data_IF_935588432711
#
_entry.id   IF_935588432711
#
_cell.length_a   1.000
_cell.length_b   1.000
_cell.length_c   1.000
_cell.angle_alpha   90.00
_cell.angle_beta   90.00
_cell.angle_gamma   90.00
#
_symmetry.space_group_name_H-M   'P 1'
#
loop_
_entity.id
_entity.type
_entity.pdbx_description
1 polymer ?
#
# COMPACT_ATOMS: atom_id res chain seq x y z
N UNK A 1 -3.22 27.14 -0.97
CA UNK A 1 -3.00 28.66 -2.47
C UNK A 1 -2.13 28.20 -3.14
N UNK A 2 -2.61 28.05 -4.65
CA UNK A 2 -1.44 26.98 -5.59
C UNK A 2 -0.50 28.50 -6.35
N UNK A 3 0.62 28.50 -5.52
CA UNK A 3 1.27 29.71 -6.03
C UNK A 3 1.42 29.43 -7.27
N UNK A 4 1.57 28.34 -8.05
CA UNK A 4 1.72 28.03 -9.21
C UNK A 4 0.71 27.36 -10.07
N UNK A 5 -0.29 27.90 -11.14
CA UNK A 5 -1.22 27.14 -11.66
C UNK A 5 -0.21 26.63 -12.90
N UNK A 6 -0.17 25.13 -12.56
CA UNK A 6 0.59 24.31 -13.77
C UNK A 6 -0.40 23.85 -14.31
N UNK A 7 -0.30 23.93 -15.68
CA UNK A 7 -1.80 22.57 -16.17
C UNK A 7 -1.32 21.21 -16.58
N UNK A 8 -1.88 20.63 -16.61
CA UNK A 8 -1.46 18.72 -16.93
C UNK A 8 -0.71 18.60 -18.00
N UNK A 9 -0.67 19.10 -19.12
CA UNK A 9 0.02 19.21 -20.57
C UNK A 9 1.73 20.35 -19.83
N UNK A 10 1.64 20.46 -19.11
CA UNK A 10 3.17 21.40 -18.85
C UNK A 10 3.68 20.77 -17.81
N UNK A 11 2.99 19.07 -17.20
CA UNK A 11 3.56 18.72 -16.22
C UNK A 11 4.00 17.57 -16.63
N UNK A 12 4.98 17.39 -17.01
CA UNK A 12 5.35 15.82 -17.72
C UNK A 12 6.37 15.16 -17.22
N UNK A 13 6.15 13.64 -16.53
CA UNK A 13 7.13 12.59 -15.46
C UNK A 13 7.85 11.60 -16.77
N UNK A 14 8.92 11.88 -16.15
CA UNK A 14 10.07 10.63 -16.79
C UNK A 14 10.14 9.64 -15.60
N UNK A 15 9.83 8.39 -16.29
CA UNK A 15 10.46 7.30 -15.24
C UNK A 15 11.74 6.93 -15.99
N UNK A 16 13.16 6.93 -14.63
CA UNK A 16 13.93 6.86 -14.77
C UNK A 16 14.46 5.00 -15.27
N UNK A 17 13.40 4.31 -15.36
CA UNK A 17 13.66 2.93 -15.47
C UNK A 17 13.85 2.64 -16.75
N UNK A 18 12.78 3.74 -17.52
CA UNK A 18 12.32 3.43 -19.11
C UNK A 18 12.88 4.32 -20.07
N UNK A 19 13.49 5.59 -19.10
CA UNK A 19 14.00 6.72 -20.18
C UNK A 19 15.16 7.55 -19.50
N UNK A 20 15.86 7.87 -20.40
CA UNK A 20 17.36 8.90 -19.85
C UNK A 20 16.84 9.98 -19.08
N UNK A 21 17.96 10.52 -18.30
CA UNK A 21 17.42 11.54 -17.67
C UNK A 21 17.75 12.84 -18.33
N UNK A 22 18.65 12.49 -19.51
CA UNK A 22 18.88 14.48 -20.83
C UNK A 22 18.05 14.35 -21.34
N UNK A 23 16.70 12.96 -21.59
CA UNK A 23 15.61 13.97 -22.30
C UNK A 23 14.73 14.57 -21.37
N UNK A 24 14.45 14.10 -19.69
CA UNK A 24 14.29 14.96 -18.81
C UNK A 24 14.47 16.48 -18.54
N UNK A 25 16.25 16.33 -18.85
CA UNK A 25 17.30 17.44 -18.49
C UNK A 25 16.50 18.68 -19.92
N UNK A 26 16.67 17.93 -21.19
CA UNK A 26 16.45 18.65 -22.69
C UNK A 26 14.89 19.55 -22.28
N UNK A 27 14.18 18.74 -21.44
CA UNK A 27 12.56 18.99 -21.69
C UNK A 27 12.39 19.90 -20.60
N UNK A 28 13.18 20.01 -19.90
CA UNK A 28 12.89 21.54 -18.25
C UNK A 28 13.82 22.80 -18.73
N UNK A 29 14.44 22.15 -20.29
CA UNK A 29 14.71 23.79 -20.49
C UNK A 29 14.17 24.65 -21.71
N UNK A 30 13.13 23.40 -21.93
CA UNK A 30 12.04 24.10 -23.11
C UNK A 30 10.77 24.55 -22.51
N UNK A 31 10.27 25.88 -23.08
CA UNK A 31 9.31 26.90 -22.53
C UNK A 31 8.23 25.95 -22.48
N UNK A 32 7.72 26.14 -21.69
CA UNK A 32 6.00 25.91 -21.47
C UNK A 32 4.92 26.43 -22.23
N UNK A 33 4.11 25.39 -22.50
CA UNK A 33 2.86 25.53 -23.68
C UNK A 33 1.66 26.11 -22.95
N UNK A 34 1.33 26.06 -21.82
CA UNK A 34 -0.24 26.54 -21.33
C UNK A 34 0.00 27.55 -19.79
N UNK A 35 1.11 27.13 -19.35
CA UNK A 35 1.39 27.87 -17.86
C UNK A 35 2.44 28.72 -18.17
N UNK A 36 2.89 29.63 -17.37
CA UNK A 36 3.78 30.46 -16.96
C UNK A 36 4.93 29.38 -16.64
N UNK A 37 5.10 28.18 -16.50
CA UNK A 37 6.06 27.43 -16.06
C UNK A 37 5.58 25.91 -16.19
N UNK A 38 7.19 25.02 -16.96
CA UNK A 38 6.46 23.70 -16.63
C UNK A 38 7.28 22.62 -15.44
N UNK A 39 6.86 22.02 -15.43
CA UNK A 39 7.03 21.19 -13.82
C UNK A 39 7.53 19.46 -14.84
N UNK A 40 8.77 19.49 -14.66
CA UNK A 40 9.82 18.37 -14.96
C UNK A 40 9.27 17.12 -13.59
N UNK A 41 8.77 16.13 -13.80
CA UNK A 41 8.86 15.09 -12.28
C UNK A 41 9.45 13.61 -12.67
N UNK A 42 10.90 13.52 -12.35
CA UNK A 42 11.54 12.53 -12.51
C UNK A 42 11.09 11.09 -11.32
N UNK A 43 10.85 10.01 -12.01
CA UNK A 43 10.63 9.15 -11.11
C UNK A 43 11.91 7.80 -11.11
N UNK A 44 11.88 6.92 -9.92
CA UNK A 44 12.57 6.52 -10.13
C UNK A 44 14.32 6.48 -10.23
N UNK A 45 14.68 7.46 -9.98
CA UNK A 45 16.51 8.08 -10.07
C UNK A 45 17.14 6.77 -9.15
N UNK A 46 17.32 5.75 -9.99
CA UNK A 46 17.86 4.53 -8.88
C UNK A 46 19.63 5.05 -8.60
N UNK A 47 19.96 5.82 -9.73
CA UNK A 47 21.04 6.52 -9.61
C UNK A 47 21.53 7.30 -8.29
N UNK A 48 20.61 7.63 -7.34
CA UNK A 48 20.73 8.20 -6.45
C UNK A 48 20.74 7.32 -4.84
N UNK A 49 20.91 5.86 -5.36
CA UNK A 49 21.39 5.16 -4.63
C UNK A 49 22.34 3.85 -4.70
N UNK A 50 22.61 3.68 -3.23
CA UNK A 50 23.40 2.23 -3.61
C UNK A 50 23.54 1.39 -4.78
N UNK A 51 22.31 0.72 -4.86
CA UNK A 51 22.21 -0.10 -5.88
C UNK A 51 22.67 0.43 -7.44
N UNK A 52 23.21 -0.63 -7.88
CA UNK A 52 23.41 -0.08 -8.98
C UNK A 52 22.26 -0.46 -10.01
N UNK A 53 22.21 0.36 -10.45
CA UNK A 53 20.51 0.07 -11.35
C UNK A 53 20.77 -0.60 -11.96
N UNK A 54 19.77 -2.07 -11.95
CA UNK A 54 19.18 -3.00 -13.32
C UNK A 54 18.81 -2.15 -14.35
N UNK A 55 18.79 -0.78 -14.91
CA UNK A 55 17.92 -0.29 -15.65
C UNK A 55 19.49 -0.37 -17.58
N UNK A 56 19.14 -0.76 -18.18
CA UNK A 56 19.84 -0.65 -19.48
C UNK A 56 20.36 0.89 -20.32
N UNK A 57 19.62 1.84 -19.14
CA UNK A 57 19.59 3.43 -19.69
C UNK A 57 20.80 4.07 -19.39
N UNK A 58 21.82 4.20 -20.40
CA UNK A 58 22.68 5.23 -19.40
C UNK A 58 22.88 6.38 -19.48
N UNK A 59 22.23 7.04 -18.14
CA UNK A 59 22.41 8.15 -17.55
C UNK A 59 23.44 9.02 -17.67
N UNK A 60 23.39 10.25 -18.16
CA UNK A 60 24.74 11.37 -18.22
C UNK A 60 24.17 12.22 -17.12
N UNK A 61 25.01 11.77 -15.91
CA UNK A 61 24.52 12.79 -14.15
C UNK A 61 25.33 14.17 -14.84
N UNK A 62 25.91 14.38 -15.54
CA UNK A 62 27.17 15.46 -15.74
C UNK A 62 25.71 16.48 -15.99
N UNK A 63 24.73 16.42 -17.29
CA UNK A 63 23.72 17.08 -17.26
C UNK A 63 22.72 18.05 -16.21
N UNK A 64 22.69 16.81 -15.41
CA UNK A 64 21.88 17.58 -14.40
C UNK A 64 22.65 18.05 -13.36
N UNK A 65 23.58 17.79 -12.97
CA UNK A 65 24.29 18.50 -12.49
C UNK A 65 24.82 19.89 -12.80
N UNK A 66 25.25 20.40 -13.70
CA UNK A 66 25.42 21.39 -14.48
C UNK A 66 23.92 22.31 -14.40
N UNK A 67 22.67 21.51 -14.56
CA UNK A 67 21.55 22.46 -14.82
C UNK A 67 21.16 22.45 -13.04
N UNK A 68 21.86 22.00 -11.90
CA UNK A 68 21.32 22.29 -11.02
C UNK A 68 22.41 23.45 -9.90
N UNK A 69 23.80 23.40 -10.49
CA UNK A 69 24.52 24.67 -10.35
C UNK A 69 24.46 25.70 -11.25
N UNK A 70 23.57 25.68 -12.33
CA UNK A 70 22.97 27.19 -13.49
C UNK A 70 21.88 27.14 -13.91
N UNK A 71 20.84 26.85 -12.90
CA UNK A 71 19.64 26.92 -13.74
C UNK A 71 19.48 28.29 -14.28
N UNK A 72 18.95 27.59 -15.83
CA UNK A 72 18.67 28.50 -16.82
C UNK A 72 17.41 28.96 -17.65
N UNK A 73 16.45 27.93 -16.30
CA UNK A 73 15.35 28.40 -16.80
C UNK A 73 14.52 28.34 -15.21
N UNK A 74 13.30 29.40 -15.29
CA UNK A 74 12.15 29.23 -14.07
C UNK A 74 11.23 27.80 -13.72
N UNK A 75 11.44 26.82 -14.92
CA UNK A 75 10.62 25.19 -14.92
C UNK A 75 11.28 24.92 -13.33
N UNK A 76 10.21 23.82 -12.62
CA UNK A 76 10.57 23.20 -11.44
C UNK A 76 10.92 21.81 -11.86
N UNK A 77 11.77 21.54 -11.72
CA UNK A 77 12.43 19.99 -11.11
C UNK A 77 11.95 19.24 -9.78
N UNK A 78 11.10 18.55 -10.12
CA UNK A 78 10.59 17.15 -8.90
C UNK A 78 11.36 16.27 -8.73
N UNK A 79 12.02 15.76 -7.99
CA UNK A 79 12.73 14.34 -8.40
C UNK A 79 12.44 13.12 -7.19
N UNK A 80 11.24 12.21 -7.43
CA UNK A 80 10.50 11.40 -7.12
C UNK A 80 11.13 10.29 -6.56
N UNK A 81 11.78 10.15 -5.32
CA UNK A 81 12.51 8.77 -5.06
C UNK A 81 12.09 7.99 -3.96
N UNK A 82 11.66 6.79 -4.37
CA UNK A 82 10.90 5.91 -3.34
C UNK A 82 11.98 5.04 -2.64
N UNK A 83 12.65 5.65 -2.40
CA UNK A 83 13.82 4.69 -1.50
C UNK A 83 14.08 4.83 -0.43
N UNK A 84 14.53 3.95 0.96
CA UNK A 84 14.50 4.65 2.00
C UNK A 84 15.67 4.96 2.22
N UNK A 85 17.00 5.00 1.72
CA UNK A 85 18.39 5.56 1.43
C UNK A 85 18.59 5.88 0.26
N UNK A 86 19.18 7.51 -0.08
CA UNK A 86 20.13 7.85 -0.88
C UNK A 86 21.44 7.69 -0.41
N UNK A 87 22.41 7.55 -1.65
CA UNK A 87 23.62 7.53 -1.23
C UNK A 87 24.07 8.98 -1.25
N UNK A 88 24.37 9.30 0.22
CA UNK A 88 25.27 10.49 0.77
C UNK A 88 26.83 10.15 0.37
N UNK A 89 27.44 9.41 -0.35
CA UNK A 89 28.56 9.60 -0.92
C UNK A 89 28.67 10.47 -2.40
N UNK A 90 27.43 9.91 -2.79
CA UNK A 90 27.94 10.34 -4.14
C UNK A 90 27.83 11.86 -4.47
N UNK A 91 28.65 12.71 -5.29
CA UNK A 91 28.56 14.42 -5.22
C UNK A 91 26.96 14.81 -5.78
N UNK A 92 26.32 14.31 -7.01
CA UNK A 92 24.56 14.30 -7.13
C UNK A 92 23.98 14.23 -5.68
N UNK A 93 24.12 13.33 -5.02
CA UNK A 93 23.14 13.85 -3.84
C UNK A 93 22.95 14.94 -2.68
N UNK A 94 24.87 14.78 -2.74
CA UNK A 94 25.08 15.95 -1.83
C UNK A 94 25.05 17.43 -2.93
N UNK A 95 25.12 17.39 -3.78
CA UNK A 95 24.22 18.78 -4.67
C UNK A 95 23.05 19.08 -4.73
N UNK A 96 22.19 17.93 -4.82
CA UNK A 96 20.97 17.79 -4.40
C UNK A 96 20.60 18.10 -3.66
N UNK A 97 21.07 17.82 -2.38
CA UNK A 97 20.43 18.35 -0.66
C UNK A 97 21.16 19.81 -0.62
N UNK A 98 22.03 20.61 -1.05
CA UNK A 98 22.65 21.64 -1.09
C UNK A 98 21.80 22.42 -1.65
N UNK A 99 21.46 22.45 -3.16
CA UNK A 99 20.42 23.70 -4.06
C UNK A 99 18.87 23.01 -4.11
N UNK A 100 18.44 22.52 -3.85
CA UNK A 100 17.13 21.55 -3.70
C UNK A 100 16.45 22.07 -2.20
N UNK A 101 15.08 21.98 -2.26
CA UNK A 101 14.45 21.68 -0.96
C UNK A 101 13.95 20.01 -1.16
N UNK A 102 14.15 19.37 0.15
CA UNK A 102 14.27 18.42 0.24
C UNK A 102 13.19 17.76 1.71
N UNK A 103 11.95 17.10 0.32
CA UNK A 103 10.99 16.58 1.63
C UNK A 103 11.28 15.18 1.87
N UNK A 104 11.29 14.28 3.26
CA UNK A 104 11.59 13.52 3.60
C UNK A 104 10.27 12.72 3.71
N UNK A 105 9.34 12.07 3.17
CA UNK A 105 8.20 11.23 3.87
C UNK A 105 8.52 9.95 4.42
N UNK A 106 8.37 9.58 5.53
CA UNK A 106 8.76 8.42 6.44
C UNK A 106 7.30 7.41 6.33
N UNK A 107 7.21 6.07 6.56
CA UNK A 107 5.85 5.50 6.69
C UNK A 107 5.25 5.77 8.02
N UNK A 108 4.08 5.99 7.98
CA UNK A 108 3.24 6.06 9.40
C UNK A 108 3.26 5.14 10.28
N UNK A 109 3.33 5.07 11.26
CA UNK A 109 3.26 3.92 12.17
C UNK A 109 1.55 4.12 12.33
N UNK A 110 1.51 2.80 12.94
CA UNK A 110 -0.42 2.83 13.71
C UNK A 110 -0.41 3.95 14.68
N UNK A 111 0.45 4.06 15.43
CA UNK A 111 0.30 5.42 16.67
C UNK A 111 0.28 6.88 15.54
N UNK A 112 0.91 7.04 14.53
CA UNK A 112 1.11 8.15 14.07
C UNK A 112 0.03 8.42 13.09
N UNK A 113 -0.69 7.08 12.63
CA UNK A 113 -2.33 7.12 11.88
C UNK A 113 -3.34 7.54 12.27
N UNK A 114 -3.03 6.78 14.04
CA UNK A 114 -4.09 7.11 14.85
C UNK A 114 -4.73 8.53 15.50
N UNK A 115 -3.14 9.01 15.85
CA UNK A 115 -3.14 10.12 16.17
C UNK A 115 -3.39 11.28 14.85
N UNK A 116 -3.16 11.23 13.73
CA UNK A 116 -3.62 12.09 12.42
C UNK A 116 -4.53 11.74 12.11
N UNK A 117 -5.39 10.73 12.35
CA UNK A 117 -6.97 10.47 12.30
C UNK A 117 -7.52 11.60 13.46
N UNK A 118 -7.27 11.29 14.47
CA UNK A 118 -8.13 11.61 15.55
C UNK A 118 -7.85 13.68 15.52
N UNK A 119 -6.80 14.16 15.01
CA UNK A 119 -6.84 15.51 14.80
C UNK A 119 -7.28 15.91 13.76
N UNK A 120 -7.62 15.12 12.76
CA UNK A 120 -8.54 15.50 11.53
C UNK A 120 -9.80 15.37 11.73
N UNK A 121 -10.42 14.42 12.53
CA UNK A 121 -12.01 14.62 13.32
C UNK A 121 -12.32 15.49 13.94
N UNK A 122 -11.29 15.43 15.37
CA UNK A 122 -11.86 16.71 15.76
C UNK A 122 -11.27 18.24 15.28
N UNK A 123 -10.89 18.56 14.78
CA UNK A 123 -10.70 19.48 13.47
C UNK A 123 -12.01 20.22 12.68
N UNK A 124 -12.86 18.84 12.45
CA UNK A 124 -14.41 19.10 12.38
C UNK A 124 -15.43 18.73 13.08
N UNK A 125 -15.04 18.72 14.35
CA UNK A 125 -15.55 18.61 15.60
C UNK A 125 -16.47 17.80 15.69
N UNK A 126 -15.88 16.31 15.22
CA UNK A 126 -15.71 14.70 15.65
C UNK A 126 -14.94 14.20 16.64
N UNK A 127 -15.90 13.79 17.90
CA UNK A 127 -15.49 13.81 19.25
C UNK A 127 -15.42 11.59 18.44
N UNK A 128 -14.37 11.15 19.28
CA UNK A 128 -14.21 9.87 19.25
C UNK A 128 -14.58 9.43 20.61
N UNK A 129 -15.66 8.08 20.44
CA UNK A 129 -15.23 6.83 21.10
C UNK A 129 -14.21 6.29 21.66
N UNK A 130 -13.58 5.77 23.06
CA UNK A 130 -12.77 4.35 23.11
C UNK A 130 -12.89 3.73 22.06
N UNK A 131 -11.59 3.15 21.29
CA UNK A 131 -11.46 2.26 20.69
C UNK A 131 -11.94 2.63 19.28
N UNK A 132 -12.78 3.23 18.87
CA UNK A 132 -13.35 3.79 17.46
C UNK A 132 -12.10 3.91 16.67
N UNK A 133 -11.12 4.77 16.95
CA UNK A 133 -9.92 5.10 15.60
C UNK A 133 -9.09 3.87 16.10
N UNK A 134 -9.03 2.74 16.78
CA UNK A 134 -8.97 1.58 16.60
C UNK A 134 -9.06 0.53 15.75
N UNK A 135 -10.21 0.76 15.63
CA UNK A 135 -11.10 -0.04 14.56
C UNK A 135 -10.91 0.65 13.26
N UNK A 136 -11.18 1.52 13.06
CA UNK A 136 -11.13 2.31 11.88
C UNK A 136 -9.58 2.18 11.14
N UNK A 137 -8.31 2.48 12.21
CA UNK A 137 -6.96 2.01 11.54
C UNK A 137 -6.92 0.11 10.84
N UNK A 138 -8.04 -0.26 11.76
CA UNK A 138 -8.05 -2.08 11.76
C UNK A 138 -8.31 -2.12 10.16
N UNK A 139 -9.71 -1.94 9.75
CA UNK A 139 -10.47 -1.68 8.59
C UNK A 139 -10.22 -0.79 7.53
N UNK A 140 -8.86 -0.59 7.81
CA UNK A 140 -8.33 0.51 6.57
C UNK A 140 -6.79 -0.64 6.17
N UNK A 141 -6.56 -1.17 6.84
CA UNK A 141 -5.61 -1.99 7.27
C UNK A 141 -4.27 -0.43 7.26
N UNK A 142 -4.06 0.01 8.25
CA UNK A 142 -2.85 1.36 8.03
C UNK A 142 -2.64 1.96 7.09
N UNK A 143 -3.67 1.61 5.93
CA UNK A 143 -2.97 2.25 4.58
C UNK A 143 -4.05 3.93 4.85
N UNK A 144 -2.99 4.69 4.36
CA UNK A 144 -3.50 6.36 4.79
C UNK A 144 -4.28 6.70 4.00
N UNK A 145 -4.90 6.27 2.61
CA UNK A 145 -5.04 6.76 1.45
C UNK A 145 -6.42 6.08 1.64
N UNK A 146 -6.73 5.30 1.63
CA UNK A 146 -8.07 4.24 2.20
C UNK A 146 -8.69 4.91 3.82
N UNK A 147 -7.59 5.05 4.60
CA UNK A 147 -8.32 5.82 6.07
C UNK A 147 -8.29 7.21 5.75
N UNK A 148 -8.20 8.13 4.78
CA UNK A 148 -8.40 8.84 4.41
C UNK A 148 -9.52 9.27 3.91
N UNK A 149 -9.92 8.41 2.87
CA UNK A 149 -11.21 8.05 2.58
C UNK A 149 -12.59 8.10 2.93
N UNK A 150 -12.07 7.29 3.95
CA UNK A 150 -13.45 6.65 5.27
C UNK A 150 -13.26 7.71 5.91
N UNK A 151 -12.40 8.93 6.58
CA UNK A 151 -11.91 9.83 7.58
C UNK A 151 -13.33 11.02 6.82
N UNK A 152 -12.75 11.40 5.08
CA UNK A 152 -13.83 12.54 4.49
C UNK A 152 -15.33 11.62 4.72
N UNK A 153 -15.85 10.39 4.01
CA UNK A 153 -17.22 10.00 4.57
C UNK A 153 -17.59 10.02 5.73
N UNK A 154 -16.47 9.48 6.82
CA UNK A 154 -17.49 10.04 8.41
C UNK A 154 -17.38 11.63 8.06
N UNK A 155 -16.50 12.86 8.17
CA UNK A 155 -17.00 14.43 8.27
C UNK A 155 -18.09 14.53 7.64
N UNK A 156 -18.67 13.74 6.27
CA UNK A 156 -19.67 14.36 5.45
C UNK A 156 -20.90 13.59 6.13
N UNK A 157 -20.77 12.29 7.14
CA UNK A 157 -22.30 11.95 7.44
C UNK A 157 -22.78 12.87 9.09
N UNK A 158 -21.68 13.55 9.35
CA UNK A 158 -22.03 14.31 10.55
C UNK A 158 -21.85 15.94 9.87
N UNK A 159 -22.08 15.94 8.56
CA UNK A 159 -21.60 17.68 8.49
C UNK A 159 -22.77 18.75 9.38
N UNK A 160 -23.92 17.69 8.87
CA UNK A 160 -25.23 18.61 9.27
C UNK A 160 -26.20 17.74 10.61
N UNK A 161 -25.42 16.50 11.44
CA UNK A 161 -25.63 16.33 12.45
C UNK A 161 -25.54 16.61 13.74
N UNK A 162 -26.68 16.62 14.40
CA UNK A 162 -27.13 17.13 16.41
C UNK A 162 -26.20 17.16 16.95
N UNK A 163 -25.55 15.51 16.78
CA UNK A 163 -24.41 15.24 17.80
C UNK A 163 -23.54 14.72 17.11
N UNK A 164 -22.28 15.08 16.88
CA UNK A 164 -20.97 14.52 16.31
C UNK A 164 -20.18 13.39 16.89
N UNK A 165 -20.80 12.34 17.76
CA UNK A 165 -19.95 11.55 17.92
C UNK A 165 -19.46 10.26 17.27
N UNK A 166 -18.58 9.75 16.89
CA UNK A 166 -18.46 8.42 15.97
C UNK A 166 -18.27 7.33 16.80
N UNK A 167 -19.20 6.75 17.14
CA UNK A 167 -19.01 5.32 17.65
C UNK A 167 -18.51 4.12 17.06
N UNK A 168 -18.48 3.21 17.44
CA UNK A 168 -18.39 1.65 17.11
C UNK A 168 -19.18 1.00 15.84
N UNK A 169 -20.40 1.79 16.29
CA UNK A 169 -22.22 1.33 15.33
C UNK A 169 -21.76 2.16 13.72
N UNK A 170 -21.50 3.73 14.35
CA UNK A 170 -21.58 4.22 13.04
C UNK A 170 -20.24 3.56 12.25
N UNK A 171 -19.21 3.61 12.45
CA UNK A 171 -18.07 2.91 12.07
C UNK A 171 -18.70 1.30 10.87
N UNK A 172 -19.06 0.19 11.74
CA UNK A 172 -19.66 -0.34 10.95
C UNK A 172 -20.36 -0.18 10.17
N UNK A 173 -21.51 0.76 10.61
CA UNK A 173 -22.55 1.79 8.94
C UNK A 173 -21.69 1.86 7.76
N UNK A 174 -20.59 3.05 8.17
CA UNK A 174 -20.28 3.80 7.19
C UNK A 174 -19.09 2.79 6.82
N UNK A 175 -18.45 2.24 7.24
CA UNK A 175 -17.06 1.78 7.03
C UNK A 175 -17.13 0.16 6.63
N UNK A 176 -16.89 -0.25 5.27
CA UNK A 176 -17.15 -1.15 4.50
C UNK A 176 -15.66 -2.17 4.55
N UNK A 177 -16.50 -3.43 4.78
CA UNK A 177 -15.38 -4.25 5.38
C UNK A 177 -14.96 -4.55 4.07
N UNK A 178 -13.52 -4.13 3.92
CA UNK A 178 -12.30 -4.68 2.71
C UNK A 178 -12.53 -6.44 2.15
N UNK A 179 -12.31 -6.69 1.16
CA UNK A 179 -12.75 -8.41 0.48
C UNK A 179 -12.12 -8.58 1.70
N UNK A 180 -10.30 -8.16 1.61
CA UNK A 180 -9.10 -8.75 2.51
C UNK A 180 -9.49 -9.02 3.52
N UNK A 181 -10.22 -7.94 4.28
CA UNK A 181 -10.63 -8.45 5.95
C UNK A 181 -11.57 -9.49 5.99
N UNK A 182 -12.85 -9.72 4.95
CA UNK A 182 -13.77 -11.19 5.21
C UNK A 182 -12.54 -12.00 5.03
N UNK A 183 -11.70 -11.93 4.28
CA UNK A 183 -10.61 -13.21 3.21
C UNK A 183 -9.78 -13.21 4.88
N UNK A 184 -9.16 -12.52 5.93
CA UNK A 184 -8.84 -12.80 7.09
C UNK A 184 -9.31 -13.37 7.77
N UNK A 185 -10.66 -13.17 7.73
CA UNK A 185 -11.55 -13.42 9.10
C UNK A 185 -12.29 -14.81 8.40
N UNK A 186 -11.84 -15.55 7.38
CA UNK A 186 -12.33 -16.57 7.20
C UNK A 186 -11.24 -17.74 7.22
N UNK A 187 -9.90 -17.04 6.75
CA UNK A 187 -8.55 -17.49 7.24
C UNK A 187 -8.48 -17.86 8.48
N UNK A 188 -8.40 -17.20 9.45
CA UNK A 188 -8.93 -16.84 10.85
C UNK A 188 -9.60 -18.31 11.41
N UNK A 189 -11.48 -18.26 10.66
CA UNK A 189 -12.12 -19.66 11.44
C UNK A 189 -11.46 -20.94 11.13
N UNK A 190 -11.07 -20.79 9.83
CA UNK A 190 -10.34 -21.90 8.94
C UNK A 190 -8.80 -22.64 9.80
N UNK A 191 -7.66 -21.81 10.32
CA UNK A 191 -6.93 -21.76 11.61
C UNK A 191 -7.56 -22.44 13.22
N UNK A 192 -8.55 -22.07 13.20
CA UNK A 192 -9.37 -22.54 14.47
C UNK A 192 -10.40 -23.71 14.09
N UNK A 193 -10.17 -24.20 13.06
CA UNK A 193 -11.12 -24.99 12.83
C UNK A 193 -12.55 -25.03 13.09
N UNK A 194 -12.80 -24.02 13.10
CA UNK A 194 -14.56 -23.48 13.28
C UNK A 194 -15.29 -23.32 12.19
N UNK A 195 -15.52 -24.85 11.10
CA UNK A 195 -15.80 -24.88 9.69
C UNK A 195 -17.14 -24.25 9.58
N UNK A 196 -18.11 -24.40 10.51
CA UNK A 196 -19.33 -23.43 9.96
C UNK A 196 -19.02 -21.86 9.99
N UNK A 197 -18.15 -21.49 11.50
CA UNK A 197 -18.03 -19.84 11.15
C UNK A 197 -17.34 -19.59 9.41
N UNK A 198 -16.49 -20.59 9.24
CA UNK A 198 -15.70 -20.32 8.26
C UNK A 198 -16.49 -20.42 7.09
N UNK A 199 -17.48 -20.98 6.93
CA UNK A 199 -18.60 -21.47 5.84
C UNK A 199 -20.04 -20.24 5.99
N UNK A 200 -20.67 -19.61 6.59
CA UNK A 200 -21.09 -18.76 6.93
C UNK A 200 -20.39 -17.27 6.48
N UNK A 201 -18.94 -17.12 6.53
CA UNK A 201 -18.03 -15.91 5.72
C UNK A 201 -18.14 -16.31 4.62
N UNK A 202 -18.01 -17.67 3.93
CA UNK A 202 -17.75 -17.52 2.23
C UNK A 202 -19.33 -17.34 1.72
N UNK A 203 -20.29 -17.96 2.94
CA UNK A 203 -21.62 -17.27 1.87
C UNK A 203 -21.99 -15.90 1.98
N UNK A 204 -21.67 -15.07 3.15
CA UNK A 204 -21.75 -13.99 2.59
C UNK A 204 -21.12 -13.20 1.80
N UNK A 205 -19.63 -13.63 1.57
CA UNK A 205 -18.88 -13.29 -0.01
C UNK A 205 -19.59 -13.93 -1.26
N UNK A 206 -19.98 -14.29 -1.05
CA UNK A 206 -21.28 -15.55 -2.16
C UNK A 206 -22.31 -14.30 -2.56
N UNK A 207 -23.05 -13.85 -1.68
CA UNK A 207 -24.13 -12.92 -1.84
C UNK A 207 -23.78 -11.97 -1.80
N UNK A 208 -22.36 -11.09 -1.54
CA UNK A 208 -21.62 -10.13 -2.69
C UNK A 208 -21.35 -10.08 -3.74
N UNK A 209 -21.51 -11.77 -4.36
CA UNK A 209 -21.05 -11.55 -5.80
C UNK A 209 -19.36 -11.10 -6.00
N UNK A 210 -18.85 -11.72 -4.83
CA UNK A 210 -17.50 -11.91 -5.13
C UNK A 210 -17.27 -12.71 -5.39
N UNK A 211 -16.00 -12.95 -7.13
CA UNK A 211 -16.02 -14.17 -7.55
C UNK A 211 -14.85 -14.88 -6.79
N UNK A 212 -15.30 -16.41 -7.19
CA UNK A 212 -14.85 -17.28 -6.21
C UNK A 212 -13.27 -17.83 -6.77
N UNK A 213 -12.83 -17.14 -7.76
CA UNK A 213 -11.79 -17.34 -8.43
C UNK A 213 -10.51 -16.28 -7.73
N UNK A 214 -11.34 -15.26 -7.87
CA UNK A 214 -10.32 -14.30 -7.11
C UNK A 214 -10.39 -14.29 -5.48
N UNK A 215 -11.24 -14.81 -4.67
CA UNK A 215 -11.14 -15.66 -3.72
C UNK A 215 -10.78 -16.42 -2.98
N UNK A 216 -10.17 -17.40 -4.26
CA UNK A 216 -9.33 -18.70 -3.96
C UNK A 216 -7.90 -17.73 -4.21
N UNK A 217 -7.65 -16.98 -5.03
CA UNK A 217 -5.92 -16.08 -4.88
C UNK A 217 -5.80 -15.80 -3.84
N UNK A 218 -7.08 -15.06 -3.27
CA UNK A 218 -6.54 -14.25 -1.97
C UNK A 218 -6.04 -14.74 -0.86
N UNK A 219 -7.12 -16.02 -0.43
CA UNK A 219 -6.51 -17.02 0.18
C UNK A 219 -5.71 -17.60 0.34
N UNK A 220 -4.95 -18.42 -1.26
CA UNK A 220 -3.81 -18.54 -1.55
C UNK A 220 -2.41 -17.72 -1.23
N UNK A 221 -2.86 -16.20 -0.93
CA UNK A 221 -2.16 -15.38 -1.22
C UNK A 221 -1.85 -15.14 0.62
N UNK A 222 -3.26 -15.12 1.11
CA UNK A 222 -3.11 -14.86 2.96
C UNK A 222 -2.17 -16.08 3.10
N UNK A 223 -2.42 -17.46 2.95
CA UNK A 223 -1.99 -18.30 3.67
C UNK A 223 -0.11 -18.85 3.06
N UNK A 224 0.38 -17.81 1.78
CA UNK A 224 1.66 -17.80 1.37
C UNK A 224 2.09 -16.53 2.16
N UNK A 225 1.69 -15.49 2.51
CA UNK A 225 2.20 -14.68 3.53
C UNK A 225 2.79 -15.23 5.22
N UNK A 226 1.36 -15.66 5.37
CA UNK A 226 1.58 -16.84 7.13
C UNK A 226 2.83 -17.46 6.70
N UNK A 227 2.80 -18.38 5.53
CA UNK A 227 3.98 -19.11 5.96
C UNK A 227 5.13 -18.41 5.77
N UNK A 228 5.69 -17.29 5.05
CA UNK A 228 6.35 -16.60 4.93
C UNK A 228 6.77 -15.78 6.13
N UNK A 229 5.96 -15.58 6.75
CA UNK A 229 6.03 -14.36 8.29
C UNK A 229 6.27 -15.97 9.60
N UNK A 230 6.06 -17.07 9.11
CA UNK A 230 6.68 -18.05 10.24
C UNK A 230 7.67 -18.63 10.24
N UNK A 231 7.89 -18.81 8.63
CA UNK A 231 9.33 -18.88 8.58
C UNK A 231 10.31 -17.81 8.88
N UNK A 232 10.56 -16.40 8.48
CA UNK A 232 11.30 -15.33 9.04
C UNK A 232 10.72 -15.25 10.34
N UNK A 233 10.36 -15.47 11.33
CA UNK A 233 9.87 -15.32 12.34
C UNK A 233 10.91 -16.83 13.52
N UNK A 234 10.71 -17.80 12.71
CA UNK A 234 11.91 -18.54 13.37
C UNK A 234 13.42 -18.60 12.87
N UNK A 235 13.18 -17.79 11.90
CA UNK A 235 14.79 -17.74 11.59
C UNK A 235 14.98 -16.08 12.84
N UNK A 236 14.76 -15.86 13.47
CA UNK A 236 15.07 -14.41 14.53
C UNK A 236 14.33 -13.30 13.77
N UNK A 237 14.08 -13.33 13.00
CA UNK A 237 13.98 -11.77 12.26
C UNK A 237 12.45 -11.03 13.11
N UNK A 238 12.43 -9.73 13.16
CA UNK A 238 11.96 -8.99 14.02
C UNK A 238 10.47 -8.52 13.25
N UNK A 239 9.14 -8.39 13.32
CA UNK A 239 8.22 -7.63 12.74
C UNK A 239 8.56 -6.34 11.72
N UNK A 240 9.42 -5.91 12.32
CA UNK A 240 9.73 -4.52 11.36
C UNK A 240 10.88 -5.49 10.06
N UNK A 241 11.56 -5.85 10.58
CA UNK A 241 12.23 -6.18 9.25
C UNK A 241 11.34 -7.64 8.71
N UNK A 242 10.77 -8.38 9.01
CA UNK A 242 9.96 -9.19 8.23
C UNK A 242 8.70 -8.25 7.62
N UNK A 243 8.15 -7.01 7.63
CA UNK A 243 7.63 -6.11 7.02
C UNK A 243 8.40 -5.93 5.60
N UNK A 244 9.62 -5.25 6.26
CA UNK A 244 10.86 -4.88 5.24
C UNK A 244 11.04 -5.79 4.18
N UNK A 245 11.16 -7.22 4.55
CA UNK A 245 11.31 -8.08 3.37
C UNK A 245 10.46 -8.70 2.58
N UNK A 246 9.55 -8.65 3.34
CA UNK A 246 7.93 -9.14 2.30
C UNK A 246 7.30 -7.29 1.67
N UNK A 247 8.05 -6.79 1.54
CA UNK A 247 7.29 -5.55 1.39
C UNK A 247 5.58 -4.78 1.90
N UNK A 248 5.82 -5.56 3.04
CA UNK A 248 4.07 -5.14 3.32
C UNK A 248 4.07 -4.55 4.42
N UNK A 249 3.12 -3.85 4.73
CA UNK A 249 2.85 -2.81 5.88
C UNK A 249 3.19 -3.43 7.48
N UNK A 250 3.78 -2.98 8.58
CA UNK A 250 4.72 -3.65 9.93
C UNK A 250 3.07 -4.22 10.36
N UNK A 251 1.69 -3.09 10.06
CA UNK A 251 0.14 -3.96 11.15
C UNK A 251 -0.19 -5.13 10.59
N UNK A 252 0.43 -5.30 9.34
CA UNK A 252 -0.23 -6.72 8.24
C UNK A 252 0.81 -8.09 8.77
N UNK A 253 1.85 -7.96 9.43
CA UNK A 253 2.04 -9.06 9.78
C UNK A 253 2.56 -8.74 10.86
N UNK A 254 2.13 -7.63 12.36
CA UNK A 254 1.64 -7.99 13.40
C UNK A 254 0.53 -8.72 13.60
N UNK A 255 -0.98 -8.94 12.74
CA UNK A 255 -2.13 -9.57 12.19
C UNK A 255 -1.66 -11.12 12.30
N UNK A 256 -1.17 -10.94 10.88
CA UNK A 256 -0.47 -12.51 10.62
C UNK A 256 -0.18 -12.97 11.74
N UNK A 257 0.74 -12.56 11.94
CA UNK A 257 2.07 -13.03 13.27
C UNK A 257 0.67 -13.56 14.40
N UNK A 258 -0.09 -12.91 15.30
CA UNK A 258 -0.97 -13.36 15.38
C UNK A 258 -1.82 -14.64 15.39
N UNK A 259 -2.35 -14.65 14.15
CA UNK A 259 -2.87 -15.51 12.78
C UNK A 259 -2.14 -16.45 13.30
N UNK A 260 -0.91 -17.16 12.90
CA UNK A 260 0.21 -17.59 12.16
C UNK A 260 0.21 -18.08 13.57
N UNK A 261 0.51 -18.29 14.84
CA UNK A 261 0.23 -19.12 15.83
C UNK A 261 -0.81 -20.05 16.05
N UNK A 262 -1.72 -20.34 15.48
CA UNK A 262 -3.06 -21.45 15.05
C UNK A 262 -2.58 -22.37 14.04
N UNK A 263 -2.06 -22.02 13.82
CA UNK A 263 -1.02 -22.96 12.09
C UNK A 263 -0.04 -23.45 12.59
N UNK A 264 0.29 -24.70 11.80
CA UNK A 264 0.70 -25.99 11.78
C UNK A 264 1.87 -25.80 10.43
N UNK A 265 3.06 -25.36 10.20
CA UNK A 265 4.00 -24.69 8.91
C UNK A 265 4.18 -26.07 7.68
N UNK A 266 3.66 -26.94 8.14
CA UNK A 266 2.93 -28.27 7.25
C UNK A 266 1.97 -28.12 6.45
N UNK A 267 1.09 -27.86 7.51
CA UNK A 267 -0.55 -27.98 7.34
C UNK A 267 -0.63 -27.07 6.35
N UNK A 268 0.18 -25.67 6.61
CA UNK A 268 -0.16 -24.67 5.49
C UNK A 268 0.47 -24.49 4.00
N UNK A 269 1.50 -25.58 3.74
CA UNK A 269 1.90 -26.06 2.82
C UNK A 269 1.40 -27.39 2.22
N UNK A 270 0.22 -27.77 2.77
CA UNK A 270 -0.99 -28.55 2.59
C UNK A 270 -1.87 -27.58 1.78
N UNK A 271 -2.51 -26.80 2.31
CA UNK A 271 -3.53 -26.29 2.01
C UNK A 271 -2.80 -25.02 0.66
N UNK A 272 -1.78 -24.84 0.44
CA UNK A 272 -1.49 -23.95 -0.33
C UNK A 272 -0.91 -24.88 -1.80
N UNK A 273 -1.04 -26.29 -1.88
CA UNK A 273 -0.83 -27.53 -2.56
C UNK A 273 -1.88 -27.64 -3.06
N UNK A 274 -2.88 -27.99 -2.75
CA UNK A 274 -4.53 -28.06 -2.72
C UNK A 274 -5.27 -26.96 -3.10
N UNK A 275 -4.53 -25.37 -3.31
CA UNK A 275 -5.20 -24.08 -3.09
C UNK A 275 -5.11 -24.59 -4.90
N UNK A 276 -3.51 -24.32 -5.38
CA UNK A 276 -2.71 -24.66 -6.51
C UNK A 276 -3.50 -26.22 -7.74
N UNK A 277 -3.34 -26.60 -6.98
CA UNK A 277 -4.36 -27.88 -7.47
C UNK A 277 -6.02 -27.59 -8.23
N UNK A 278 -6.49 -27.01 -7.14
CA UNK A 278 -7.86 -26.50 -7.65
C UNK A 278 -8.07 -25.22 -8.45
N UNK A 279 -6.85 -24.30 -8.25
CA UNK A 279 -6.85 -23.54 -9.76
C UNK A 279 -6.77 -23.83 -10.86
N UNK A 280 -5.82 -24.98 -10.70
CA UNK A 280 -5.34 -25.80 -11.82
C UNK A 280 -6.84 -26.25 -12.41
N UNK A 281 -7.68 -26.64 -11.58
CA UNK A 281 -8.68 -27.84 -12.11
C UNK A 281 -9.85 -26.74 -12.41
N UNK A 282 -10.14 -25.64 -11.65
CA UNK A 282 -11.30 -24.64 -12.56
C UNK A 282 -10.45 -24.26 -13.71
N UNK A 283 -8.99 -23.59 -14.13
CA UNK A 283 -8.88 -23.21 -15.73
C UNK A 283 -9.34 -24.17 -16.50
N UNK A 284 -8.82 -25.30 -16.09
CA UNK A 284 -9.14 -26.39 -16.84
C UNK A 284 -10.43 -26.80 -17.22
N UNK A 285 -11.42 -26.64 -16.61
CA UNK A 285 -12.68 -26.92 -16.26
C UNK A 285 -13.19 -28.35 -16.23
N UNK A 286 -12.11 -28.51 -15.43
CA UNK A 286 -12.56 -30.05 -14.53
C UNK A 286 -13.32 -29.75 -13.13
N UNK A 287 -13.13 -28.69 -12.55
CA UNK A 287 -13.46 -28.24 -11.34
C UNK A 287 -14.56 -27.04 -11.37
N UNK A 288 -15.68 -26.90 -10.91
CA UNK A 288 -16.67 -25.59 -10.88
C UNK A 288 -16.12 -24.88 -9.90
N UNK A 289 -16.52 -23.48 -9.92
CA UNK A 289 -15.43 -22.30 -9.44
C UNK A 289 -15.78 -22.63 -7.68
N UNK A 290 -17.57 -22.56 -7.33
CA UNK A 290 -18.08 -22.51 -6.50
C UNK A 290 -18.35 -23.67 -5.74
N UNK A 291 -17.69 -24.68 -6.28
CA UNK A 291 -17.81 -25.85 -5.78
C UNK A 291 -16.38 -26.44 -5.27
N UNK A 292 -15.70 -25.80 -5.79
CA UNK A 292 -14.18 -26.00 -5.26
C UNK A 292 -14.00 -25.59 -4.13
N UNK A 293 -13.98 -24.01 -3.59
CA UNK A 293 -13.99 -23.39 -2.85
C UNK A 293 -14.64 -23.83 -1.35
N UNK A 294 -15.90 -24.07 -1.52
CA UNK A 294 -16.67 -25.30 -0.59
C UNK A 294 -16.26 -26.43 -0.45
N UNK A 295 -15.49 -27.55 -1.04
CA UNK A 295 -14.75 -28.49 -0.97
C UNK A 295 -13.45 -28.46 -0.11
N UNK A 296 -12.97 -27.22 -0.45
CA UNK A 296 -11.70 -26.67 0.24
C UNK A 296 -11.99 -26.56 1.78
N UNK A 297 -13.39 -25.42 1.67
CA UNK A 297 -13.91 -25.27 3.04
C UNK A 297 -13.82 -26.44 4.35
N UNK A 298 -14.74 -27.29 3.56
CA UNK A 298 -15.18 -28.32 4.13
C UNK A 298 -14.04 -29.45 4.70
N UNK A 299 -13.46 -29.87 3.51
CA UNK A 299 -12.11 -30.30 3.70
C UNK A 299 -10.77 -30.15 4.95
N UNK A 300 -10.97 -29.27 5.27
CA UNK A 300 -9.91 -28.59 6.40
C UNK A 300 -10.29 -29.63 7.70
#
# INVERSE_FOLDING_TARGET
MDKHQINSFDAISYDMCETTIQKAIFDLQTVAFLSPKKAIIIKNPVFLTAKEGKGDQPHDLSALMEVLEHPKTDNILIIYAPYDKLDDRKKLVKLLKKKSEVFTFETYSEASLKEWAKQKLEKEGVECEPGVLDLLIRLTHAKIDTLLQEIEKIIIYFMDAPSKVLTVEVIHVLVARQLEDNVFLLTDALAKRKIEEAFLIYEDLMTQNEEPLKLLILIANQFRLMSQVIELSQQGYREADIAKTLNVHPYRVKLIHSQSHHFNPKVLKKYLIQLADMDYKIKTGILDKELALELFILNL
#
